data_IF_583940591358
#
_entry.id   IF_583940591358
#
_cell.length_a   1.000
_cell.length_b   1.000
_cell.length_c   1.000
_cell.angle_alpha   90.00
_cell.angle_beta   90.00
_cell.angle_gamma   90.00
#
_symmetry.space_group_name_H-M   'P 1'
#
loop_
_entity.id
_entity.type
_entity.pdbx_description
1 polymer ?
#
# COMPACT_ATOMS: atom_id res chain seq x y z
N UNK A 1 10.15 10.13 25.47
CA UNK A 1 10.55 9.37 24.60
C UNK A 1 10.45 10.57 23.04
N UNK A 2 11.77 11.29 22.63
CA UNK A 2 12.09 12.28 21.54
C UNK A 2 11.83 11.25 20.54
N UNK A 3 11.10 11.32 19.53
CA UNK A 3 11.09 11.25 18.31
C UNK A 3 11.57 11.81 17.03
N UNK A 4 11.83 10.98 15.85
CA UNK A 4 12.23 11.58 14.69
C UNK A 4 11.24 11.35 13.66
N UNK A 5 11.51 12.13 12.10
CA UNK A 5 10.33 11.95 10.97
C UNK A 5 11.61 11.10 10.01
N UNK A 6 11.14 10.47 9.63
CA UNK A 6 12.02 9.71 7.80
C UNK A 6 11.29 9.80 6.26
N UNK A 7 11.95 10.65 5.90
CA UNK A 7 11.80 10.66 4.52
C UNK A 7 12.67 11.10 3.29
N UNK A 8 12.23 10.45 2.88
CA UNK A 8 13.60 10.59 0.79
C UNK A 8 12.91 11.75 0.13
N UNK A 9 13.71 12.55 -0.27
CA UNK A 9 13.47 13.09 -1.58
C UNK A 9 14.15 13.07 -2.85
N UNK A 10 13.17 12.40 -3.65
CA UNK A 10 13.54 12.04 -5.23
C UNK A 10 13.76 13.01 -6.60
N UNK A 11 14.82 14.03 -6.12
CA UNK A 11 14.69 15.49 -7.22
C UNK A 11 15.56 14.87 -8.47
N UNK A 12 15.02 16.00 -9.36
CA UNK A 12 15.63 15.76 -10.87
C UNK A 12 15.51 14.90 -11.28
N UNK A 13 16.24 14.95 -12.43
CA UNK A 13 16.18 14.00 -13.97
C UNK A 13 16.72 12.14 -13.03
N UNK A 14 16.24 11.65 -13.91
CA UNK A 14 16.67 9.72 -13.49
C UNK A 14 17.63 9.67 -14.77
N UNK A 15 18.71 9.20 -14.22
CA UNK A 15 20.04 8.63 -14.88
C UNK A 15 19.90 7.18 -15.06
N UNK A 16 20.55 6.37 -15.97
CA UNK A 16 20.92 5.48 -16.12
C UNK A 16 22.22 5.01 -14.33
N UNK A 17 21.45 4.01 -14.07
CA UNK A 17 22.57 3.31 -12.95
C UNK A 17 21.38 4.05 -11.17
N UNK A 18 20.63 5.51 -11.50
CA UNK A 18 20.16 5.92 -10.30
C UNK A 18 19.69 4.68 -9.05
N UNK A 19 19.24 3.36 -10.01
CA UNK A 19 18.38 2.80 -8.86
C UNK A 19 19.51 1.73 -8.38
N UNK A 20 21.09 1.86 -8.47
CA UNK A 20 22.71 1.16 -8.33
C UNK A 20 22.36 1.89 -7.06
N UNK A 21 22.49 3.16 -7.09
CA UNK A 21 22.91 4.87 -6.26
C UNK A 21 21.73 4.71 -5.03
N UNK A 22 20.56 4.49 -5.26
CA UNK A 22 19.34 4.18 -4.37
C UNK A 22 19.34 3.27 -3.51
N UNK A 23 19.52 2.28 -4.34
CA UNK A 23 20.06 1.06 -3.55
C UNK A 23 21.32 0.91 -2.53
N UNK A 24 22.19 1.38 -2.75
CA UNK A 24 23.64 1.92 -1.80
C UNK A 24 22.96 2.89 -0.73
N UNK A 25 21.94 4.08 -1.19
CA UNK A 25 21.49 5.06 -0.39
C UNK A 25 20.69 4.26 0.97
N UNK A 26 19.93 3.01 0.02
CA UNK A 26 19.10 2.20 1.33
C UNK A 26 19.84 1.66 1.87
N UNK A 27 20.84 0.91 1.86
CA UNK A 27 21.88 0.33 2.61
C UNK A 27 22.71 1.34 3.76
N UNK A 28 22.89 2.26 3.23
CA UNK A 28 23.94 3.32 4.64
C UNK A 28 22.85 4.07 5.16
N UNK A 29 21.63 4.57 4.91
CA UNK A 29 20.88 5.23 5.51
C UNK A 29 19.71 4.60 6.18
N UNK A 30 19.49 2.97 5.88
CA UNK A 30 18.55 2.38 6.32
C UNK A 30 17.57 2.86 6.91
N UNK A 31 16.49 3.39 6.11
CA UNK A 31 15.16 4.36 6.07
C UNK A 31 14.36 3.20 6.70
N UNK A 32 13.39 3.82 7.79
CA UNK A 32 12.43 2.70 8.34
C UNK A 32 11.70 2.18 6.96
N UNK A 33 10.73 0.89 7.30
CA UNK A 33 9.52 0.81 6.42
C UNK A 33 8.35 2.18 6.61
N UNK A 34 7.25 2.60 5.75
CA UNK A 34 6.43 3.26 5.27
C UNK A 34 7.11 4.71 5.29
N UNK A 35 8.67 4.95 5.52
CA UNK A 35 9.19 6.07 4.62
C UNK A 35 8.40 6.40 3.47
N UNK A 36 8.26 7.89 3.67
CA UNK A 36 7.73 8.44 2.03
C UNK A 36 8.45 9.09 1.50
N UNK A 37 8.77 8.52 0.19
CA UNK A 37 9.70 9.14 -1.28
C UNK A 37 8.65 10.02 -1.84
N UNK A 38 9.20 11.32 -1.21
CA UNK A 38 8.49 12.66 -2.45
C UNK A 38 9.43 12.55 -3.94
N UNK A 39 8.81 12.86 -4.67
CA UNK A 39 8.74 13.00 -6.18
C UNK A 39 8.61 14.00 -6.68
N UNK A 40 10.06 14.63 -7.45
CA UNK A 40 10.13 16.15 -7.86
C UNK A 40 10.82 15.92 -9.06
N UNK A 41 10.55 15.15 -10.07
CA UNK A 41 11.24 14.87 -10.83
C UNK A 41 10.37 15.51 -12.83
N UNK A 42 11.35 15.48 -13.51
CA UNK A 42 10.80 15.26 -14.82
C UNK A 42 11.25 13.90 -15.41
N UNK A 43 11.01 13.12 -14.62
CA UNK A 43 11.59 11.84 -15.71
C UNK A 43 13.11 11.20 -16.07
N UNK A 44 12.76 10.76 -16.98
CA UNK A 44 14.45 10.08 -17.48
C UNK A 44 14.55 8.68 -17.89
N UNK A 45 15.56 8.23 -17.78
CA UNK A 45 15.73 6.57 -18.35
C UNK A 45 14.68 5.78 -17.07
N UNK A 46 14.02 4.92 -18.06
CA UNK A 46 13.19 3.90 -17.78
C UNK A 46 13.33 2.95 -16.54
N UNK A 47 14.44 1.90 -17.32
CA UNK A 47 14.76 1.12 -16.64
C UNK A 47 15.55 1.32 -15.08
N UNK A 48 16.13 2.01 -14.77
CA UNK A 48 16.57 3.15 -13.69
C UNK A 48 15.05 3.17 -12.83
N UNK A 49 14.32 3.82 -13.52
CA UNK A 49 12.64 4.13 -12.94
C UNK A 49 12.20 2.69 -12.24
N UNK A 50 12.22 2.01 -12.97
CA UNK A 50 11.52 0.62 -12.53
C UNK A 50 12.33 -0.04 -11.80
N UNK A 51 13.62 0.26 -11.64
CA UNK A 51 14.81 0.33 -10.66
C UNK A 51 14.33 0.13 -9.37
N UNK A 52 14.55 1.55 -9.15
CA UNK A 52 13.78 2.55 -8.17
C UNK A 52 12.97 2.10 -7.64
N UNK A 53 11.64 1.97 -8.38
CA UNK A 53 10.40 1.76 -8.16
C UNK A 53 10.08 0.53 -7.80
N UNK A 54 10.84 -0.89 -7.96
CA UNK A 54 10.95 -1.91 -7.13
C UNK A 54 11.52 -1.89 -6.04
N UNK A 55 12.54 -0.90 -5.17
CA UNK A 55 13.70 -1.22 -4.50
C UNK A 55 12.42 -0.35 -3.49
N UNK A 56 11.67 0.60 -3.77
CA UNK A 56 10.40 1.23 -3.29
C UNK A 56 9.56 0.53 -2.50
N UNK A 57 9.19 -0.45 -3.36
CA UNK A 57 7.91 -1.34 -3.23
C UNK A 57 8.71 -2.51 -1.90
N UNK A 58 9.61 -2.84 -2.09
CA UNK A 58 10.32 -3.84 -1.53
C UNK A 58 10.69 -3.60 0.05
N UNK A 59 10.65 -1.90 -0.13
CA UNK A 59 11.42 -1.17 1.41
C UNK A 59 10.02 -0.76 1.99
N UNK A 60 8.86 -1.19 1.92
CA UNK A 60 7.44 -1.22 2.35
C UNK A 60 7.48 0.49 2.10
N UNK A 61 7.76 1.23 1.30
CA UNK A 61 8.00 2.79 1.42
C UNK A 61 6.39 3.30 0.69
N UNK A 62 5.84 4.71 0.80
CA UNK A 62 5.06 5.12 0.20
C UNK A 62 5.52 6.34 -0.78
N UNK A 63 5.13 6.93 -1.71
CA UNK A 63 5.19 7.67 -2.72
C UNK A 63 4.35 8.86 -2.77
N UNK A 64 4.95 10.11 -2.66
CA UNK A 64 4.00 11.58 -2.76
C UNK A 64 4.53 12.23 -3.78
N UNK A 65 3.84 13.24 -4.65
CA UNK A 65 4.33 14.38 -5.34
C UNK A 65 4.94 15.54 -4.69
N UNK A 66 6.33 16.04 -4.62
CA UNK A 66 6.19 17.35 -4.56
C UNK A 66 7.73 17.06 -3.69
N UNK A 67 8.09 17.56 -2.50
CA UNK A 67 9.47 18.07 -1.72
C UNK A 67 8.68 18.01 -0.45
N UNK A 68 9.20 17.26 0.67
CA UNK A 68 9.36 17.52 1.84
C UNK A 68 10.24 18.27 2.24
N UNK A 69 10.32 19.24 3.14
CA UNK A 69 11.95 20.12 3.53
C UNK A 69 11.43 21.34 4.93
N UNK A 70 12.58 20.96 5.72
CA UNK A 70 12.64 21.74 6.73
C UNK A 70 12.08 22.79 6.67
N UNK A 71 11.21 23.76 7.34
CA UNK A 71 10.79 25.23 7.35
C UNK A 71 11.62 26.03 8.28
N UNK A 72 12.38 26.34 7.44
CA UNK A 72 13.55 27.71 8.56
C UNK A 72 12.77 28.80 8.91
N UNK A 73 11.74 28.77 8.18
CA UNK A 73 10.83 30.01 8.03
C UNK A 73 9.81 30.40 9.45
N UNK A 74 9.68 28.96 9.68
CA UNK A 74 8.26 28.77 11.24
C UNK A 74 8.64 29.70 12.00
N UNK A 75 7.83 30.17 12.59
CA UNK A 75 7.92 31.41 13.59
C UNK A 75 8.42 30.66 15.38
N UNK A 76 8.12 29.65 15.26
CA UNK A 76 8.53 28.73 16.63
C UNK A 76 8.70 27.66 16.55
N UNK A 77 9.92 27.43 16.91
CA UNK A 77 10.76 26.60 17.98
C UNK A 77 12.23 26.16 17.71
N UNK A 78 13.48 26.47 18.22
CA UNK A 78 14.77 25.97 17.93
C UNK A 78 14.34 24.78 18.73
N UNK A 79 12.98 24.23 19.18
CA UNK A 79 12.90 22.77 20.14
C UNK A 79 12.05 21.48 18.74
N UNK A 80 11.21 22.39 17.39
CA UNK A 80 10.08 21.94 17.02
C UNK A 80 10.55 21.82 15.46
N UNK A 81 11.40 21.89 14.98
CA UNK A 81 11.95 22.02 13.24
C UNK A 81 11.09 21.57 12.54
N UNK A 82 9.36 22.40 12.12
CA UNK A 82 8.27 22.15 11.29
C UNK A 82 8.60 21.73 9.44
N UNK A 83 8.10 20.73 9.08
CA UNK A 83 8.48 20.98 7.60
C UNK A 83 7.43 21.27 7.30
N UNK A 84 7.50 21.41 5.58
CA UNK A 84 6.65 22.28 4.62
C UNK A 84 6.41 21.01 3.27
N UNK A 85 5.26 20.50 2.83
CA UNK A 85 4.99 20.29 1.95
C UNK A 85 5.04 21.33 0.76
N UNK A 86 6.17 20.91 -0.35
CA UNK A 86 5.91 21.64 -1.50
C UNK A 86 5.53 21.49 -2.64
N UNK A 87 4.06 21.65 -3.98
CA UNK A 87 4.21 20.89 -4.98
C UNK A 87 5.59 20.97 -5.60
N UNK A 88 5.39 19.89 -6.84
CA UNK A 88 6.77 19.43 -7.12
C UNK A 88 5.64 18.95 -8.84
N UNK A 89 6.33 17.99 -9.11
CA UNK A 89 6.08 16.95 -10.37
C UNK A 89 6.67 16.02 -10.78
N UNK A 90 5.68 15.07 -11.40
CA UNK A 90 6.24 13.80 -11.30
C UNK A 90 5.85 13.14 -13.17
N UNK A 91 6.35 13.44 -14.05
CA UNK A 91 6.66 13.39 -15.62
C UNK A 91 7.54 12.09 -16.16
N UNK A 92 6.88 11.90 -16.98
CA UNK A 92 7.36 10.83 -17.73
C UNK A 92 8.11 9.75 -16.87
N UNK A 93 9.16 9.29 -17.14
CA UNK A 93 9.66 7.95 -16.05
C UNK A 93 9.29 7.72 -14.66
N UNK A 94 9.79 8.95 -14.59
CA UNK A 94 9.00 9.56 -12.73
C UNK A 94 7.95 8.59 -12.04
N UNK A 95 7.28 8.76 -13.52
CA UNK A 95 5.71 8.13 -12.91
C UNK A 95 6.13 6.62 -12.32
N UNK A 96 6.62 5.93 -13.09
CA UNK A 96 6.94 4.48 -12.88
C UNK A 96 7.68 4.10 -11.43
N UNK A 97 8.60 5.20 -11.34
CA UNK A 97 8.99 5.71 -9.24
C UNK A 97 8.05 5.82 -8.45
N UNK A 98 6.90 6.64 -9.00
CA UNK A 98 5.93 6.72 -8.05
C UNK A 98 4.74 5.45 -8.18
N UNK A 99 4.72 4.81 -9.00
CA UNK A 99 4.18 3.76 -9.05
C UNK A 99 3.95 2.33 -7.91
N UNK A 100 5.68 2.65 -7.53
CA UNK A 100 6.83 1.62 -6.29
C UNK A 100 5.92 1.86 -5.12
N UNK A 101 5.49 2.85 -4.82
CA UNK A 101 5.21 3.21 -3.52
C UNK A 101 3.60 2.33 -3.10
N UNK A 102 3.84 1.86 -1.88
CA UNK A 102 2.88 1.02 -1.53
C UNK A 102 1.54 1.77 -0.92
N UNK A 103 1.66 2.73 -0.44
CA UNK A 103 0.49 4.08 -0.74
C UNK A 103 1.09 5.01 -1.26
N UNK A 104 0.53 5.73 -2.47
CA UNK A 104 0.46 6.58 -3.42
C UNK A 104 -0.29 8.10 -2.80
N UNK A 105 0.05 8.79 -3.19
CA UNK A 105 -0.15 10.05 -2.51
C UNK A 105 0.16 11.40 -3.67
N UNK A 106 -1.38 12.39 -3.87
CA UNK A 106 -0.88 13.20 -5.23
C UNK A 106 -1.62 14.83 -4.09
N UNK A 107 -0.92 15.52 -4.26
CA UNK A 107 -1.33 17.32 -4.12
C UNK A 107 -2.26 17.80 -5.18
N UNK A 108 -3.07 18.34 -5.97
CA UNK A 108 -3.51 18.70 -7.14
C UNK A 108 -3.22 20.07 -7.31
N UNK A 109 -1.83 20.31 -6.35
CA UNK A 109 -1.36 21.67 -6.24
C UNK A 109 -0.20 21.04 -7.23
N UNK A 110 0.27 19.78 -7.63
CA UNK A 110 1.64 19.33 -8.30
C UNK A 110 1.07 18.53 -9.62
N UNK A 111 2.26 18.75 -10.46
CA UNK A 111 1.50 17.83 -11.62
C UNK A 111 2.14 16.67 -11.55
N UNK A 112 1.34 15.74 -12.37
CA UNK A 112 1.80 14.34 -12.57
C UNK A 112 1.14 13.85 -14.41
N UNK A 113 2.13 14.03 -15.31
CA UNK A 113 2.42 13.64 -16.33
C UNK A 113 2.73 12.74 -17.13
N UNK A 114 1.87 12.62 -17.84
CA UNK A 114 2.45 11.16 -18.95
C UNK A 114 2.67 11.63 -20.46
N UNK A 115 3.18 10.51 -21.09
CA UNK A 115 3.14 10.68 -22.82
C UNK A 115 4.40 9.26 -22.91
N UNK A 116 4.33 9.39 -24.17
CA UNK A 116 5.04 7.94 -24.81
C UNK A 116 6.53 7.82 -24.26
N UNK A 117 6.43 6.47 -23.76
CA UNK A 117 7.97 6.71 -23.53
C UNK A 117 9.30 6.62 -24.93
N UNK A 118 9.37 7.77 -25.45
CA UNK A 118 10.72 7.85 -26.31
C UNK A 118 11.87 6.99 -25.78
N UNK A 119 12.04 6.17 -26.89
CA UNK A 119 13.47 5.40 -26.15
C UNK A 119 14.65 6.02 -27.34
N UNK A 120 15.53 6.15 -26.17
CA UNK A 120 16.69 7.38 -26.47
C UNK A 120 17.48 6.83 -27.77
N UNK A 121 17.33 7.47 -28.96
CA UNK A 121 18.15 7.50 -30.28
C UNK A 121 19.79 7.73 -29.60
N UNK A 122 20.47 7.14 -29.98
CA UNK A 122 22.24 8.32 -30.25
C UNK A 122 21.53 9.04 -31.78
N UNK A 123 21.41 9.99 -31.34
CA UNK A 123 21.32 11.53 -32.46
C UNK A 123 22.12 10.80 -33.95
N UNK A 124 21.92 10.27 -34.82
CA UNK A 124 22.83 10.23 -36.03
C UNK A 124 23.34 8.93 -36.14
N UNK A 125 22.67 7.68 -35.33
CA UNK A 125 23.09 5.99 -35.87
C UNK A 125 22.01 5.44 -36.38
N UNK A 126 22.20 4.23 -37.38
CA UNK A 126 21.11 3.94 -38.23
C UNK A 126 20.03 3.44 -37.35
N UNK A 127 19.00 2.69 -37.05
CA UNK A 127 18.24 2.32 -36.23
C UNK A 127 18.60 0.53 -36.26
N UNK A 128 19.26 0.36 -35.07
CA UNK A 128 19.77 -0.83 -35.10
C UNK A 128 19.02 -2.26 -35.12
N UNK A 129 18.90 -3.06 -35.84
CA UNK A 129 17.89 -4.22 -36.46
C UNK A 129 17.39 -4.72 -34.95
N UNK A 130 17.81 -4.67 -33.68
CA UNK A 130 17.29 -4.84 -32.62
C UNK A 130 16.25 -3.49 -31.69
N UNK A 131 16.09 -2.80 -32.24
CA UNK A 131 15.30 -1.53 -31.86
C UNK A 131 13.83 -2.03 -31.59
N UNK A 132 13.13 -2.56 -32.24
CA UNK A 132 11.58 -3.01 -32.00
C UNK A 132 11.72 -4.14 -31.27
N UNK A 133 12.79 -5.14 -30.98
CA UNK A 133 12.53 -5.95 -30.27
C UNK A 133 13.13 -5.55 -29.07
N UNK A 134 13.60 -4.34 -28.46
CA UNK A 134 14.06 -3.87 -27.42
C UNK A 134 12.92 -2.95 -27.02
N UNK A 135 12.14 -2.60 -27.74
CA UNK A 135 10.98 -1.55 -27.38
C UNK A 135 9.87 -2.75 -26.67
N UNK A 136 9.54 -3.90 -27.75
CA UNK A 136 8.75 -4.98 -27.18
C UNK A 136 9.00 -5.08 -25.96
N UNK A 137 9.84 -5.55 -25.59
CA UNK A 137 11.13 -6.16 -24.59
C UNK A 137 10.48 -5.17 -23.25
N UNK A 138 11.13 -3.58 -23.25
CA UNK A 138 10.72 -2.78 -22.69
C UNK A 138 9.50 -2.54 -22.24
N UNK A 139 8.33 -2.32 -23.19
CA UNK A 139 7.05 -2.33 -23.19
C UNK A 139 6.23 -3.46 -22.15
N UNK A 140 6.94 -4.88 -22.56
CA UNK A 140 6.04 -5.89 -21.65
C UNK A 140 6.85 -5.83 -20.23
N UNK A 141 8.11 -4.93 -19.51
CA UNK A 141 8.26 -4.88 -18.96
C UNK A 141 7.89 -4.27 -17.97
N UNK A 142 7.52 -2.79 -18.70
CA UNK A 142 6.26 -1.63 -17.94
C UNK A 142 5.12 -2.40 -17.87
N UNK A 143 4.36 -3.15 -18.42
CA UNK A 143 3.06 -4.14 -18.14
C UNK A 143 3.03 -4.88 -17.39
N UNK A 144 4.45 -5.99 -16.64
CA UNK A 144 4.73 -6.44 -15.91
C UNK A 144 4.69 -5.60 -14.34
N UNK A 145 5.45 -4.80 -14.36
CA UNK A 145 5.97 -3.36 -13.41
C UNK A 145 4.39 -3.07 -13.02
N UNK A 146 3.70 -2.43 -14.00
CA UNK A 146 2.62 -2.09 -13.45
C UNK A 146 1.47 -2.40 -12.57
N UNK A 147 1.41 -4.18 -13.47
CA UNK A 147 0.85 -5.09 -12.78
C UNK A 147 1.38 -5.42 -11.28
N UNK A 148 2.59 -5.78 -11.60
CA UNK A 148 3.12 -6.20 -9.91
C UNK A 148 2.81 -5.11 -8.95
N UNK A 149 2.84 -3.68 -9.07
CA UNK A 149 2.72 -2.56 -8.27
C UNK A 149 1.11 -2.44 -7.54
N UNK A 150 -0.15 -3.06 -8.50
CA UNK A 150 -1.21 -3.34 -8.24
C UNK A 150 -2.24 -2.12 -8.70
N UNK A 151 -1.70 -1.37 -10.29
CA UNK A 151 -2.20 -0.83 -11.04
C UNK A 151 -3.12 -1.17 -12.14
N UNK A 152 -4.04 -0.27 -12.73
CA UNK A 152 -4.29 -1.00 -13.56
C UNK A 152 -3.83 -0.62 -15.19
N UNK A 153 -3.19 -1.40 -15.94
CA UNK A 153 -3.03 -1.61 -17.32
C UNK A 153 -3.15 -0.04 -18.40
N UNK A 154 -4.83 0.32 -17.83
CA UNK A 154 -4.91 1.23 -18.82
C UNK A 154 -3.91 2.69 -18.60
N UNK A 155 -3.64 2.67 -17.23
CA UNK A 155 -1.98 3.42 -16.82
C UNK A 155 -1.23 3.45 -18.23
N UNK A 156 -0.37 2.62 -18.80
CA UNK A 156 0.48 2.81 -20.12
C UNK A 156 -0.37 3.25 -21.25
N UNK A 157 -2.09 2.84 -21.36
CA UNK A 157 -2.57 3.48 -22.35
C UNK A 157 -2.55 4.82 -22.54
N UNK A 158 -2.75 5.31 -21.47
CA UNK A 158 -2.76 6.85 -20.93
C UNK A 158 -1.68 7.29 -21.64
N UNK A 159 -0.14 6.71 -21.38
CA UNK A 159 0.77 7.07 -22.08
C UNK A 159 1.26 6.75 -23.37
N UNK A 160 1.05 5.69 -23.74
CA UNK A 160 1.18 5.31 -25.24
C UNK A 160 0.09 6.42 -26.01
N UNK A 161 -0.95 6.89 -25.83
CA UNK A 161 -1.52 7.50 -26.64
C UNK A 161 -1.11 9.35 -26.78
N UNK A 162 -0.31 9.58 -26.21
CA UNK A 162 0.05 11.15 -25.72
C UNK A 162 1.03 10.90 -26.52
N UNK A 163 1.52 12.02 -27.54
CA UNK A 163 2.96 11.86 -28.61
C UNK A 163 4.33 12.28 -27.18
N UNK A 164 5.14 12.20 -27.78
CA UNK A 164 6.55 12.31 -26.97
C UNK A 164 6.62 13.84 -26.89
N UNK A 165 6.49 14.50 -27.53
CA UNK A 165 6.65 16.51 -27.65
C UNK A 165 5.69 16.87 -26.69
N UNK A 166 4.33 16.03 -26.47
CA UNK A 166 3.05 16.36 -25.78
C UNK A 166 3.37 15.90 -24.63
N UNK A 167 2.61 16.16 -23.48
CA UNK A 167 2.28 16.08 -22.22
C UNK A 167 1.13 15.81 -21.55
N UNK A 168 0.57 14.72 -21.41
CA UNK A 168 -0.78 14.70 -20.79
C UNK A 168 -0.61 14.48 -19.34
N UNK A 169 -1.04 15.72 -18.59
CA UNK A 169 -1.31 16.02 -17.18
C UNK A 169 -2.61 14.90 -16.78
N UNK A 170 -2.48 14.61 -15.55
CA UNK A 170 -3.83 13.16 -15.80
C UNK A 170 -4.48 13.98 -14.22
N UNK A 171 -5.66 13.75 -14.22
CA UNK A 171 -6.05 13.91 -12.68
C UNK A 171 -6.13 13.59 -11.87
N UNK A 172 -6.26 13.74 -10.27
CA UNK A 172 -6.47 13.07 -9.14
C UNK A 172 -7.47 11.89 -9.54
N UNK A 173 -9.07 12.25 -10.00
CA UNK A 173 -9.64 11.41 -10.26
C UNK A 173 -9.56 10.25 -10.74
N UNK A 174 -8.58 10.62 -12.52
CA UNK A 174 -8.25 9.47 -12.95
C UNK A 174 -7.56 8.64 -12.65
N UNK A 175 -6.10 9.45 -11.93
CA UNK A 175 -5.02 8.47 -11.29
C UNK A 175 -6.01 7.29 -9.73
N UNK A 176 -6.98 7.89 -9.12
CA UNK A 176 -7.40 7.17 -8.17
C UNK A 176 -8.42 5.97 -9.08
N UNK A 177 -9.06 6.24 -10.14
CA UNK A 177 -9.85 4.84 -11.18
C UNK A 177 -8.72 4.68 -11.57
N UNK A 178 -7.59 4.71 -12.04
CA UNK A 178 -6.78 3.17 -12.25
C UNK A 178 -5.73 2.52 -11.29
N UNK A 179 -5.96 3.54 -9.82
CA UNK A 179 -5.42 2.87 -8.37
C UNK A 179 -4.01 3.06 -8.65
N UNK A 180 -3.39 4.41 -9.39
CA UNK A 180 -2.36 4.59 -9.45
C UNK A 180 -2.46 5.57 -7.90
N UNK A 181 -3.17 6.27 -7.28
CA UNK A 181 -3.62 7.12 -6.15
C UNK A 181 -4.52 6.74 -5.13
N UNK A 182 -3.75 6.29 -4.11
CA UNK A 182 -4.29 5.46 -3.03
C UNK A 182 -4.99 5.98 -2.06
N UNK A 183 -4.60 7.46 -1.78
CA UNK A 183 -5.68 8.21 -0.72
C UNK A 183 -5.13 7.63 1.11
N UNK A 184 -4.15 6.91 1.07
CA UNK A 184 -3.92 6.41 2.70
C UNK A 184 -4.31 5.11 2.46
N UNK A 185 -4.76 4.35 1.88
CA UNK A 185 -5.34 2.49 1.88
C UNK A 185 -5.55 2.55 0.91
N UNK A 186 -4.83 0.97 0.51
CA UNK A 186 -5.66 0.13 -0.98
C UNK A 186 -6.36 -0.51 -0.27
N UNK A 187 -7.19 -1.01 -2.17
CA UNK A 187 -8.56 -2.11 -1.97
C UNK A 187 -8.37 -3.48 -1.27
N UNK A 188 -8.99 -4.01 -0.44
CA UNK A 188 -8.47 -5.17 0.58
C UNK A 188 -8.42 -6.21 -0.84
N UNK A 189 -7.31 -7.16 -1.20
CA UNK A 189 -7.07 -8.06 -1.15
C UNK A 189 -7.77 -9.01 -1.02
N UNK A 190 -8.29 -10.28 -1.50
CA UNK A 190 -9.01 -11.30 -1.01
C UNK A 190 -8.34 -12.72 -1.48
N UNK A 191 -7.98 -13.65 -1.00
CA UNK A 191 -7.62 -14.91 -1.50
C UNK A 191 -7.94 -16.16 -0.29
N UNK A 192 -7.87 -17.43 -0.45
CA UNK A 192 -8.31 -18.51 0.05
C UNK A 192 -6.97 -19.31 -0.04
N UNK A 193 -6.59 -19.45 1.24
CA UNK A 193 -5.17 -20.60 1.74
C UNK A 193 -5.44 -21.26 2.84
N UNK A 194 -4.81 -22.20 2.82
CA UNK A 194 -4.89 -23.04 4.00
C UNK A 194 -2.68 -23.49 4.49
N UNK A 195 -3.06 -23.30 5.76
CA UNK A 195 -1.50 -23.83 6.49
C UNK A 195 -1.98 -25.06 7.74
N UNK A 196 -0.98 -25.55 8.19
CA UNK A 196 -1.30 -26.39 9.30
C UNK A 196 -2.84 -26.82 9.61
N UNK A 197 -3.50 -27.43 8.83
CA UNK A 197 -4.86 -27.65 8.83
C UNK A 197 -5.78 -26.68 9.19
N UNK A 198 -5.28 -25.32 9.12
CA UNK A 198 -6.07 -24.63 9.09
C UNK A 198 -6.53 -23.96 7.79
N UNK A 199 -7.30 -23.73 7.31
CA UNK A 199 -8.21 -22.98 6.07
C UNK A 199 -8.57 -21.79 6.08
N UNK A 200 -8.58 -20.79 5.54
CA UNK A 200 -9.18 -19.28 5.70
C UNK A 200 -9.65 -18.47 4.91
N UNK A 201 -10.63 -17.73 4.63
CA UNK A 201 -10.40 -16.84 3.69
C UNK A 201 -9.90 -15.52 4.37
N UNK A 202 -8.86 -14.78 3.32
CA UNK A 202 -8.10 -13.65 4.01
C UNK A 202 -7.83 -12.37 2.82
N UNK A 203 -8.70 -11.32 3.76
CA UNK A 203 -8.47 -10.10 3.49
C UNK A 203 -7.22 -9.23 3.91
N UNK A 204 -6.63 -8.71 3.52
CA UNK A 204 -4.87 -7.98 3.60
C UNK A 204 -5.25 -6.34 2.49
N UNK A 205 -4.64 -5.22 3.02
CA UNK A 205 -4.60 -4.38 2.66
C UNK A 205 -3.78 -3.67 3.35
N UNK A 206 -2.82 -2.56 2.67
CA UNK A 206 -2.46 -1.26 3.50
C UNK A 206 -3.02 -0.08 3.63
N UNK A 207 -2.52 0.78 4.78
CA UNK A 207 -3.09 1.94 5.17
C UNK A 207 -2.43 2.51 5.77
N UNK A 208 -2.55 4.15 6.12
CA UNK A 208 -1.44 4.81 7.13
C UNK A 208 -1.34 4.35 8.00
N UNK A 209 -2.21 3.15 8.53
CA UNK A 209 -1.88 2.61 10.26
C UNK A 209 -1.54 0.86 10.12
N UNK A 210 -1.10 0.71 8.77
CA UNK A 210 -0.48 -0.54 8.61
C UNK A 210 -0.93 -1.35 7.60
N UNK A 211 0.16 -2.79 7.38
CA UNK A 211 -0.73 -3.70 6.65
C UNK A 211 -1.16 -4.89 7.41
N UNK A 212 -2.80 -5.07 7.21
CA UNK A 212 -3.58 -5.97 8.06
C UNK A 212 -3.86 -6.65 7.37
N UNK A 213 -4.33 -7.33 8.12
CA UNK A 213 -5.01 -8.47 7.75
C UNK A 213 -5.75 -9.47 8.56
N UNK A 214 -6.98 -9.71 7.93
CA UNK A 214 -8.56 -10.48 8.77
C UNK A 214 -8.63 -11.82 7.66
N UNK A 215 -9.17 -12.60 8.90
CA UNK A 215 -9.51 -13.83 8.07
C UNK A 215 -10.79 -14.81 8.95
N UNK A 216 -11.37 -15.12 8.23
CA UNK A 216 -12.40 -16.08 8.43
C UNK A 216 -11.48 -17.21 8.02
N UNK A 217 -11.34 -18.26 9.46
CA UNK A 217 -11.29 -19.32 9.26
C UNK A 217 -12.22 -20.86 10.10
N UNK A 218 -11.16 -21.60 9.60
CA UNK A 218 -12.42 -23.32 9.71
C UNK A 218 -10.79 -24.25 9.97
N UNK A 219 -10.80 -24.74 11.37
CA UNK A 219 -10.20 -26.28 11.31
C UNK A 219 -10.88 -27.29 12.12
N UNK A 220 -11.09 -28.32 11.56
CA UNK A 220 -11.29 -29.56 11.79
C UNK A 220 -11.78 -29.77 13.21
N UNK A 221 -11.05 -29.41 14.03
CA UNK A 221 -10.95 -30.05 15.33
C UNK A 221 -11.40 -28.97 16.50
N UNK A 222 -11.13 -27.40 16.18
CA UNK A 222 -11.65 -26.43 16.62
C UNK A 222 -13.10 -25.13 16.69
N UNK A 223 -13.31 -26.18 14.65
CA UNK A 223 -14.24 -25.29 14.38
C UNK A 223 -13.85 -23.91 13.76
N UNK A 224 -14.66 -22.99 13.23
CA UNK A 224 -15.03 -21.81 12.63
C UNK A 224 -13.65 -20.78 13.58
N UNK A 225 -13.12 -20.25 13.34
CA UNK A 225 -12.16 -19.08 13.76
C UNK A 225 -12.11 -17.08 13.27
N UNK A 226 -12.00 -16.95 13.91
CA UNK A 226 -11.60 -15.31 13.48
C UNK A 226 -9.97 -15.16 13.68
N UNK A 227 -9.58 -14.07 12.78
CA UNK A 227 -8.00 -14.39 12.78
C UNK A 227 -7.77 -13.32 12.36
N UNK A 228 -6.95 -11.85 13.11
CA UNK A 228 -6.28 -10.76 12.80
C UNK A 228 -5.14 -10.68 12.87
N UNK A 229 -4.23 -9.99 12.04
CA UNK A 229 -2.99 -9.94 11.80
C UNK A 229 -2.75 -8.45 11.92
N UNK A 230 -2.22 -7.74 12.95
CA UNK A 230 -2.58 -6.07 13.01
C UNK A 230 -0.62 -5.80 13.11
N UNK A 231 -0.25 -4.93 12.03
CA UNK A 231 1.14 -4.58 12.26
C UNK A 231 1.20 -3.73 13.62
N UNK A 232 2.16 -3.95 13.81
CA UNK A 232 2.14 -3.41 15.58
C UNK A 232 2.59 -2.19 15.89
N UNK A 233 3.12 -1.72 15.04
CA UNK A 233 4.12 0.00 15.15
C UNK A 233 4.24 0.67 16.49
N UNK A 234 4.72 -0.07 16.91
CA UNK A 234 5.05 0.18 18.58
C UNK A 234 4.50 0.16 19.72
N UNK A 235 3.01 -0.50 19.14
CA UNK A 235 1.42 -0.31 20.17
C UNK A 235 1.79 -1.71 20.86
N UNK A 236 2.54 -2.95 20.98
CA UNK A 236 2.30 -3.75 21.18
C UNK A 236 1.53 -3.56 22.99
N UNK A 237 1.81 -3.03 23.53
CA UNK A 237 1.39 -3.13 24.80
C UNK A 237 -0.15 -2.68 24.90
N UNK A 238 -0.37 -1.80 24.02
CA UNK A 238 -1.98 -1.26 23.99
C UNK A 238 -2.60 -2.69 23.31
N UNK A 239 -2.64 -2.98 22.35
CA UNK A 239 -2.75 -4.23 21.65
C UNK A 239 -3.17 -5.20 22.54
N UNK A 240 -1.98 -5.64 23.55
CA UNK A 240 -2.22 -6.77 24.20
C UNK A 240 -2.95 -7.03 25.62
N UNK A 241 -3.49 -5.34 25.74
CA UNK A 241 -3.49 -5.26 27.36
C UNK A 241 -4.82 -4.21 27.46
N UNK A 242 -5.89 -3.67 26.55
CA UNK A 242 -6.80 -3.35 26.41
C UNK A 242 -8.20 -4.09 26.14
N UNK A 243 -9.00 -4.50 26.75
CA UNK A 243 -9.73 -5.25 27.25
C UNK A 243 -10.70 -6.07 26.35
N UNK A 244 -11.56 -4.59 25.64
CA UNK A 244 -12.30 -5.10 25.14
C UNK A 244 -11.72 -5.52 23.99
N UNK A 245 -12.34 -6.33 22.93
CA UNK A 245 -12.23 -7.04 21.45
C UNK A 245 -13.34 -7.07 20.91
N UNK A 246 -13.77 -6.77 20.02
CA UNK A 246 -14.93 -6.65 18.75
C UNK A 246 -14.38 -6.97 17.27
N UNK A 247 -15.35 -7.81 17.02
CA UNK A 247 -15.03 -8.14 15.63
C UNK A 247 -16.45 -6.94 15.24
N UNK A 248 -16.06 -6.10 14.31
CA UNK A 248 -17.00 -5.33 13.66
C UNK A 248 -17.40 -5.72 12.45
N UNK A 249 -18.36 -5.45 12.01
CA UNK A 249 -19.35 -5.80 10.80
C UNK A 249 -20.12 -4.60 10.32
N UNK A 250 -19.91 -4.61 8.93
CA UNK A 250 -21.23 -3.61 8.26
C UNK A 250 -20.64 -1.91 8.44
N UNK A 251 -19.42 -1.60 8.47
CA UNK A 251 -19.39 -0.37 8.86
C UNK A 251 -19.52 0.04 10.60
N UNK A 252 -18.82 -0.57 11.48
CA UNK A 252 -19.84 -0.56 12.67
C UNK A 252 -20.92 -1.28 13.31
N UNK A 253 -21.95 -1.28 12.29
CA UNK A 253 -23.33 -1.21 12.65
C UNK A 253 -23.96 -2.69 13.55
N UNK A 254 -22.81 -3.40 13.41
CA UNK A 254 -22.60 -4.62 14.58
C UNK A 254 -21.42 -5.25 15.02
N UNK A 255 -21.50 -5.35 16.25
CA UNK A 255 -20.49 -5.64 16.88
C UNK A 255 -20.20 -6.75 17.92
N UNK A 256 -19.40 -8.18 17.12
CA UNK A 256 -19.63 -9.45 18.01
C UNK A 256 -17.98 -9.25 19.36
N UNK A 257 -18.55 -9.49 20.18
CA UNK A 257 -17.48 -8.99 21.59
C UNK A 257 -16.88 -10.46 21.44
N UNK A 258 -15.53 -10.31 21.14
CA UNK A 258 -14.67 -11.71 21.87
C UNK A 258 -13.66 -11.93 22.55
N UNK A 259 -13.77 -10.49 23.47
CA UNK A 259 -13.20 -10.68 24.62
C UNK A 259 -12.41 -11.63 25.33
N UNK A 260 -13.17 -12.10 25.42
CA UNK A 260 -13.29 -13.47 26.61
C UNK A 260 -12.40 -14.46 26.10
N UNK A 261 -12.31 -14.56 24.81
CA UNK A 261 -11.65 -15.80 23.90
C UNK A 261 -10.33 -15.43 22.94
N UNK A 262 -10.86 -14.14 23.19
CA UNK A 262 -9.66 -13.54 22.20
C UNK A 262 -8.06 -14.07 22.73
N UNK A 263 -7.41 -14.62 22.11
CA UNK A 263 -5.90 -14.90 22.06
C UNK A 263 -5.27 -13.98 21.32
N UNK A 264 -4.04 -13.38 22.31
CA UNK A 264 -3.43 -12.50 21.61
C UNK A 264 -1.61 -12.60 21.64
N UNK A 265 -1.10 -12.56 20.48
CA UNK A 265 0.32 -12.97 20.75
C UNK A 265 0.98 -12.19 19.43
N UNK A 266 2.48 -11.47 20.21
CA UNK A 266 3.12 -10.31 19.44
C UNK A 266 4.04 -11.85 18.40
N UNK A 267 4.20 -11.40 17.24
CA UNK A 267 5.19 -12.03 16.44
C UNK A 267 6.17 -11.16 14.96
N UNK A 268 6.87 -11.17 15.57
CA UNK A 268 7.75 -9.78 14.91
C UNK A 268 6.91 -8.59 14.62
N UNK A 269 6.97 -7.88 13.54
CA UNK A 269 6.50 -6.41 13.60
C UNK A 269 4.39 -6.51 13.67
N UNK A 270 4.19 -7.83 14.19
CA UNK A 270 2.66 -8.28 14.28
C UNK A 270 2.08 -8.66 15.14
N UNK A 271 0.71 -8.03 15.83
CA UNK A 271 0.01 -8.61 16.50
C UNK A 271 -1.20 -9.48 16.17
N UNK A 272 -1.06 -10.76 16.76
CA UNK A 272 -2.14 -11.49 16.21
C UNK A 272 -3.23 -11.72 17.47
N UNK A 273 -3.97 -11.62 16.78
CA UNK A 273 -5.64 -11.91 17.54
C UNK A 273 -6.40 -13.20 16.82
N UNK A 274 -6.42 -14.07 17.94
CA UNK A 274 -7.45 -15.18 17.30
C UNK A 274 -8.61 -15.75 18.27
N UNK A 275 -9.40 -16.36 17.79
CA UNK A 275 -10.55 -16.25 18.35
C UNK A 275 -11.40 -17.51 17.86
N UNK A 276 -11.49 -18.16 18.64
CA UNK A 276 -12.91 -19.50 18.50
C UNK A 276 -13.98 -18.69 18.04
N UNK A 277 -14.73 -18.79 17.33
CA UNK A 277 -16.32 -17.97 16.89
C UNK A 277 -17.48 -19.31 16.73
N UNK A 278 -18.52 -18.98 17.11
CA UNK A 278 -19.70 -19.93 16.84
C UNK A 278 -19.89 -20.11 15.18
N UNK A 279 -20.80 -20.92 14.64
CA UNK A 279 -21.48 -20.80 13.31
C UNK A 279 -21.84 -19.55 12.54
N UNK A 280 -22.62 -19.32 13.69
CA UNK A 280 -23.60 -17.93 13.59
C UNK A 280 -22.70 -16.87 13.18
N UNK A 281 -21.84 -16.72 14.13
CA UNK A 281 -20.80 -15.57 14.09
C UNK A 281 -20.13 -15.92 13.25
N UNK A 282 -19.73 -17.04 12.35
CA UNK A 282 -18.82 -17.50 11.50
C UNK A 282 -20.00 -16.92 10.12
N UNK A 283 -21.05 -17.26 10.17
CA UNK A 283 -22.20 -16.98 9.01
C UNK A 283 -22.48 -15.58 9.03
N UNK A 284 -22.01 -14.43 10.01
CA UNK A 284 -23.00 -13.04 10.16
C UNK A 284 -21.18 -12.30 9.40
N UNK A 285 -19.98 -12.69 9.74
CA UNK A 285 -18.95 -12.62 9.01
C UNK A 285 -18.62 -12.76 7.55
N UNK A 286 -18.88 -13.82 7.13
CA UNK A 286 -19.35 -14.28 5.92
C UNK A 286 -19.99 -13.86 5.06
N UNK A 287 -21.44 -13.40 5.55
CA UNK A 287 -22.31 -12.37 5.11
C UNK A 287 -22.27 -11.28 4.95
N UNK A 288 -21.29 -10.23 6.13
CA UNK A 288 -21.40 -8.92 6.30
C UNK A 288 -20.97 -8.50 4.54
N UNK A 289 -21.05 -6.69 4.88
CA UNK A 289 -20.19 -6.25 3.65
C UNK A 289 -19.16 -5.76 3.93
N UNK A 290 -18.40 -5.74 5.33
CA UNK A 290 -17.18 -5.20 5.71
C UNK A 290 -17.48 -5.91 6.82
N UNK A 291 -15.94 -6.50 7.34
CA UNK A 291 -15.27 -6.61 8.81
C UNK A 291 -13.92 -6.38 9.01
N UNK A 292 -14.16 -5.88 10.60
CA UNK A 292 -12.99 -5.58 10.98
C UNK A 292 -12.37 -6.28 12.44
N UNK A 293 -11.80 -5.43 13.32
CA UNK A 293 -11.11 -5.92 14.52
C UNK A 293 -10.72 -4.28 14.94
N UNK A 294 -12.17 -4.43 16.76
CA UNK A 294 -11.56 -3.11 17.22
C UNK A 294 -10.68 -3.61 18.46
N UNK A 295 -9.92 -3.22 18.78
CA UNK A 295 -9.21 -3.29 20.34
C UNK A 295 -9.65 -1.93 21.30
N UNK A 296 -10.25 -1.53 22.32
CA UNK A 296 -10.60 -0.38 23.24
C UNK A 296 -10.63 -0.96 24.60
N UNK A 297 -9.90 0.54 25.12
CA UNK A 297 -9.94 0.43 26.38
C UNK A 297 -11.42 0.32 27.44
N UNK A 298 -12.16 1.12 26.42
CA UNK A 298 -13.59 0.83 27.31
C UNK A 298 -14.61 0.91 26.07
N UNK A 299 -16.22 0.69 25.88
CA UNK A 299 -16.82 0.41 25.05
C UNK A 299 -17.25 1.79 24.60
N UNK A 300 -17.16 3.05 25.47
CA UNK A 300 -17.27 4.54 25.30
C UNK A 300 -15.70 5.09 24.21
N UNK A 301 -14.89 4.33 24.67
CA UNK A 301 -13.46 4.91 24.41
C UNK A 301 -13.94 5.35 22.58
N UNK A 302 -13.19 6.85 22.35
CA UNK A 302 -13.64 7.27 20.92
C UNK A 302 -12.48 6.63 20.22
N UNK A 303 -11.38 5.97 20.12
CA UNK A 303 -10.30 5.77 19.66
C UNK A 303 -10.48 4.37 19.94
N UNK A 304 -9.65 3.19 18.34
CA UNK A 304 -9.59 1.85 18.72
C UNK A 304 -8.30 2.08 18.34
N UNK A 305 -7.92 0.87 18.93
CA UNK A 305 -6.66 -0.03 17.57
C UNK A 305 -7.05 -1.22 17.39
N UNK A 306 -6.02 -1.74 16.18
CA UNK A 306 -6.98 -3.11 15.29
C UNK A 306 -6.87 -2.42 14.04
N UNK A 307 -8.07 -3.21 13.17
CA UNK A 307 -8.41 -3.20 11.80
C UNK A 307 -9.63 -2.65 11.74
N UNK A 308 -9.51 -1.29 11.04
CA UNK A 308 -11.04 -0.61 10.45
C UNK A 308 -11.59 -1.66 9.89
N UNK A 309 -12.96 -1.74 9.65
CA UNK A 309 -13.58 -2.83 8.62
C UNK A 309 -13.60 -2.72 7.31
N UNK A 310 -12.82 -3.68 6.68
CA UNK A 310 -12.64 -4.10 5.64
C UNK A 310 -13.78 -4.41 4.45
N UNK A 311 -13.68 -3.74 3.47
CA UNK A 311 -14.70 -4.00 2.52
C UNK A 311 -14.75 -5.59 1.91
N UNK A 312 -15.78 -6.32 1.79
CA UNK A 312 -15.88 -7.69 1.65
C UNK A 312 -16.36 -7.96 -0.01
N UNK A 313 -16.45 -6.73 -0.70
CA UNK A 313 -17.09 -6.77 -2.26
C UNK A 313 -16.66 -7.92 -3.25
N UNK A 314 -14.99 -7.60 -3.44
CA UNK A 314 -14.22 -8.39 -4.09
C UNK A 314 -13.96 -10.13 -3.27
N UNK A 315 -14.13 -10.01 -2.13
CA UNK A 315 -13.86 -11.44 -1.31
C UNK A 315 -15.18 -12.05 -1.29
N UNK A 316 -16.27 -11.88 -1.56
CA UNK A 316 -18.05 -11.87 -0.49
C UNK A 316 -17.85 -13.24 -1.27
N UNK A 317 -18.14 -13.81 -2.63
CA UNK A 317 -18.20 -15.18 -2.84
C UNK A 317 -17.23 -16.52 -2.20
N UNK A 318 -15.53 -15.82 -1.81
CA UNK A 318 -15.13 -16.63 -1.38
C UNK A 318 -15.56 -16.57 0.03
N UNK A 319 -15.36 -15.60 0.77
CA UNK A 319 -16.40 -15.75 2.14
C UNK A 319 -17.64 -16.84 2.37
N UNK A 320 -18.67 -16.40 1.38
CA UNK A 320 -19.48 -17.13 1.40
C UNK A 320 -19.68 -18.69 1.03
N UNK A 321 -18.61 -19.26 -0.12
CA UNK A 321 -18.59 -20.17 -0.37
C UNK A 321 -17.58 -21.02 0.88
N UNK A 322 -16.88 -20.65 1.63
CA UNK A 322 -16.06 -21.17 2.22
C UNK A 322 -16.72 -21.37 3.67
N UNK A 323 -18.13 -20.40 3.94
CA UNK A 323 -18.47 -21.02 5.38
C UNK A 323 -19.34 -21.88 4.92
N UNK A 324 -20.42 -21.95 3.64
CA UNK A 324 -21.42 -22.66 3.26
C UNK A 324 -20.46 -24.26 2.94
N UNK A 325 -19.16 -24.29 2.98
CA UNK A 325 -18.69 -25.75 2.45
C UNK A 325 -18.21 -26.16 3.99
N UNK A 326 -18.03 -25.85 5.02
CA UNK A 326 -17.57 -26.05 6.52
C UNK A 326 -18.96 -26.02 7.70
N UNK A 327 -19.81 -25.28 7.68
CA UNK A 327 -21.27 -25.33 7.92
C UNK A 327 -21.44 -26.78 8.15
N UNK A 328 -21.49 -27.16 9.83
CA UNK A 328 -22.75 -28.97 9.61
C UNK A 328 -24.07 -28.63 9.37
#
# INVERSE_FOLDING_TARGET
MLGGYFCVNAIGKIRPGDDQSFKLFLKSAEPPPRCVVYIDSSGGDVDAAIGIGRLIRSSWFATDVGQYQIDFQSPNSIQLMHRKKLPGQCLSAATLVFLGGRLRYFDDRSKFGVHQFDFPQAQGEEIPRNYLAHSQTLSAKMFEYVVDMGISPQFLMLSVATPSDQMRFVSREELEGIGAVTGGQTDVKWSIEGKNGLSYVKGERDSLYGYHKVMLGFNNEVGFVFWAVIETQGRARELLGFSLVEVVLNGESKRLDISSRAERKEEGIYTNILARISEDEAKQIAFSDSFGVQIRFASDASMFLGIAAMDTKEGQEKLRTFFTNHKK
#
